data_IF_681552474837
#
_entry.id   IF_681552474837
#
_cell.length_a   1.000
_cell.length_b   1.000
_cell.length_c   1.000
_cell.angle_alpha   90.00
_cell.angle_beta   90.00
_cell.angle_gamma   90.00
#
_symmetry.space_group_name_H-M   'P 1'
#
loop_
_entity.id
_entity.type
_entity.pdbx_description
1 polymer ?
#
# COMPACT_ATOMS: atom_id res chain seq x y z
N UNK A 1 8.04 1.93 -22.95
CA UNK A 1 7.42 2.71 -23.38
C UNK A 1 7.69 4.58 -22.29
N UNK A 2 8.15 5.13 -22.57
CA UNK A 2 9.25 6.53 -21.82
C UNK A 2 9.07 8.31 -22.75
N UNK A 3 8.26 8.86 -22.40
CA UNK A 3 7.91 9.92 -23.32
C UNK A 3 9.09 10.79 -23.43
N UNK A 4 10.55 10.56 -22.26
CA UNK A 4 11.41 11.36 -22.25
C UNK A 4 12.56 10.65 -23.04
N UNK A 5 12.69 9.41 -23.24
CA UNK A 5 14.12 8.53 -23.78
C UNK A 5 13.23 8.52 -25.24
N UNK A 6 12.25 8.39 -25.46
CA UNK A 6 11.70 8.21 -27.12
C UNK A 6 11.93 9.56 -27.43
N UNK A 7 11.78 10.53 -27.31
CA UNK A 7 11.44 12.44 -27.55
C UNK A 7 13.37 12.78 -27.55
N UNK A 8 13.81 12.25 -26.02
CA UNK A 8 15.09 12.85 -26.47
C UNK A 8 16.33 12.63 -26.79
N UNK A 9 16.31 10.99 -25.66
CA UNK A 9 17.35 9.96 -25.43
C UNK A 9 17.73 8.81 -25.66
N UNK A 10 16.92 8.20 -27.35
CA UNK A 10 16.30 7.13 -27.02
C UNK A 10 17.45 5.93 -27.20
N UNK A 11 18.83 6.27 -27.00
CA UNK A 11 19.93 5.58 -26.99
C UNK A 11 20.42 5.25 -25.18
N UNK A 12 19.89 6.16 -24.51
CA UNK A 12 20.03 5.87 -23.15
C UNK A 12 19.05 5.65 -22.42
N UNK A 13 18.48 4.44 -22.67
CA UNK A 13 17.08 3.73 -21.84
C UNK A 13 18.09 2.72 -21.20
N UNK A 14 17.49 2.86 -19.96
CA UNK A 14 18.03 1.52 -19.19
C UNK A 14 19.68 1.82 -18.72
N UNK A 15 19.52 2.93 -19.09
CA UNK A 15 21.51 3.33 -18.77
C UNK A 15 21.53 4.65 -17.06
N UNK A 16 19.93 4.92 -16.50
CA UNK A 16 20.04 5.51 -15.30
C UNK A 16 18.86 5.48 -14.42
N UNK A 17 18.54 3.92 -13.88
CA UNK A 17 17.59 2.96 -13.07
C UNK A 17 17.74 4.03 -12.03
N UNK A 18 18.29 4.48 -11.78
CA UNK A 18 18.17 5.17 -9.69
C UNK A 18 17.58 6.29 -10.46
N UNK A 19 17.98 6.84 -11.05
CA UNK A 19 17.09 8.62 -10.78
C UNK A 19 16.17 8.56 -12.20
N UNK A 20 16.02 7.50 -13.30
CA UNK A 20 14.87 8.29 -13.97
C UNK A 20 13.98 7.38 -14.48
N UNK A 21 13.32 6.52 -13.54
CA UNK A 21 11.99 6.00 -13.28
C UNK A 21 11.42 5.50 -14.31
N UNK A 22 12.35 4.69 -15.20
CA UNK A 22 12.08 4.02 -16.50
C UNK A 22 11.18 3.08 -15.63
N UNK A 23 11.19 2.07 -15.15
CA UNK A 23 10.16 1.07 -14.36
C UNK A 23 9.21 1.67 -13.81
N UNK A 24 9.67 2.23 -12.51
CA UNK A 24 8.56 3.47 -11.68
C UNK A 24 7.05 4.33 -12.96
N UNK A 25 7.59 4.65 -14.10
CA UNK A 25 6.04 4.89 -14.75
C UNK A 25 5.47 3.99 -15.62
N UNK A 26 6.69 2.58 -15.64
CA UNK A 26 6.26 1.40 -16.39
C UNK A 26 5.01 0.30 -15.39
N UNK A 27 5.52 0.83 -14.00
CA UNK A 27 4.97 0.15 -13.29
C UNK A 27 3.54 0.96 -12.81
N UNK A 28 3.34 1.78 -12.34
CA UNK A 28 2.27 2.91 -12.28
C UNK A 28 1.15 2.99 -14.03
N UNK A 29 1.77 2.61 -15.05
CA UNK A 29 1.34 2.60 -16.35
C UNK A 29 0.56 0.85 -16.42
N UNK A 30 1.24 0.29 -15.85
CA UNK A 30 0.70 -1.70 -15.73
C UNK A 30 -0.82 -0.74 -14.54
N UNK A 31 -0.10 -0.38 -13.31
CA UNK A 31 -1.65 -0.75 -12.60
C UNK A 31 -2.82 -0.22 -13.16
N UNK A 32 -2.74 1.26 -14.03
CA UNK A 32 -3.94 1.97 -14.72
C UNK A 32 -4.67 0.83 -15.78
N UNK A 33 -3.35 0.61 -16.56
CA UNK A 33 -3.64 -0.34 -17.78
C UNK A 33 -4.83 -2.11 -16.76
N UNK A 34 -4.64 -2.81 -16.00
CA UNK A 34 -5.05 -3.70 -14.85
C UNK A 34 -6.52 -3.18 -14.52
N UNK A 35 -6.45 -1.69 -13.45
CA UNK A 35 -7.19 -1.42 -13.28
C UNK A 35 -8.65 -1.27 -14.83
N UNK A 36 -8.11 -0.64 -15.61
CA UNK A 36 -9.21 -0.22 -16.97
C UNK A 36 -9.85 -1.56 -17.51
N UNK A 37 -8.77 -2.67 -17.41
CA UNK A 37 -9.18 -3.85 -18.09
C UNK A 37 -10.32 -4.41 -16.78
N UNK A 38 -10.24 -4.53 -15.72
CA UNK A 38 -11.31 -4.84 -14.50
C UNK A 38 -12.62 -4.14 -14.66
N UNK A 39 -11.97 -3.09 -15.03
CA UNK A 39 -13.19 -1.83 -14.93
C UNK A 39 -14.10 -2.03 -15.76
N UNK A 40 -13.26 -2.34 -17.67
CA UNK A 40 -14.45 -1.98 -18.83
C UNK A 40 -14.29 -3.47 -19.67
N UNK A 41 -13.43 -4.56 -19.16
CA UNK A 41 -13.24 -5.07 -20.36
C UNK A 41 -12.05 -5.11 -21.20
N UNK A 42 -11.82 -4.41 -21.67
CA UNK A 42 -10.70 -3.90 -22.39
C UNK A 42 -9.67 -3.94 -22.59
N UNK A 43 -8.89 -4.91 -23.61
CA UNK A 43 -7.97 -5.35 -22.69
C UNK A 43 -6.80 -4.56 -24.01
N UNK A 44 -7.30 -4.05 -25.11
CA UNK A 44 -5.50 -3.02 -25.75
C UNK A 44 -4.76 -2.25 -24.93
N UNK A 45 -5.25 -1.77 -23.60
CA UNK A 45 -3.90 -0.60 -22.78
C UNK A 45 -2.84 -1.88 -22.21
N UNK A 46 -3.79 -3.09 -21.76
CA UNK A 46 -3.39 -4.18 -20.98
C UNK A 46 -2.37 -5.12 -22.05
N UNK A 47 -2.58 -5.27 -23.21
CA UNK A 47 -2.06 -6.09 -24.75
C UNK A 47 -0.75 -5.17 -24.44
N UNK A 48 -0.88 -3.98 -24.34
CA UNK A 48 0.29 -3.03 -24.91
C UNK A 48 1.23 -3.13 -23.91
N UNK A 49 1.47 -3.46 -22.57
CA UNK A 49 1.68 -3.38 -20.94
C UNK A 49 2.11 -4.59 -20.97
N UNK A 50 1.42 -5.41 -21.19
CA UNK A 50 2.39 -7.10 -21.57
C UNK A 50 3.36 -7.14 -22.27
N UNK A 51 3.40 -6.52 -23.41
CA UNK A 51 4.29 -6.30 -24.45
C UNK A 51 5.74 -5.86 -23.90
N UNK A 52 5.29 -4.57 -23.01
CA UNK A 52 6.14 -3.84 -22.25
C UNK A 52 6.93 -4.62 -21.09
N UNK A 53 6.12 -5.28 -19.99
CA UNK A 53 6.35 -5.95 -19.41
C UNK A 53 7.28 -7.32 -19.62
N UNK A 54 7.06 -7.88 -21.38
CA UNK A 54 7.79 -9.04 -21.56
C UNK A 54 9.06 -8.40 -22.31
N UNK A 55 9.09 -6.81 -23.10
CA UNK A 55 10.60 -6.73 -23.07
C UNK A 55 11.50 -6.20 -21.81
N UNK A 56 10.64 -5.88 -20.28
CA UNK A 56 11.36 -5.34 -19.04
C UNK A 56 12.22 -7.11 -18.79
N UNK A 57 11.31 -7.92 -18.37
CA UNK A 57 11.72 -9.65 -18.48
C UNK A 57 12.94 -10.05 -19.46
N UNK A 58 13.11 -9.60 -20.74
CA UNK A 58 14.09 -9.82 -21.55
C UNK A 58 15.02 -8.72 -21.23
N UNK A 59 15.22 -7.68 -20.81
CA UNK A 59 16.35 -6.83 -20.30
C UNK A 59 16.69 -6.92 -19.37
N UNK A 60 16.15 -7.31 -17.97
CA UNK A 60 16.35 -7.55 -16.73
C UNK A 60 16.23 -8.82 -16.21
N UNK A 61 17.36 -9.24 -15.63
CA UNK A 61 16.83 -10.57 -14.97
C UNK A 61 18.54 -10.72 -14.28
N UNK A 62 19.16 -12.23 -14.20
CA UNK A 62 20.48 -13.01 -13.92
C UNK A 62 20.72 -13.73 -14.96
N UNK A 63 20.29 -13.42 -16.08
CA UNK A 63 20.46 -14.26 -17.51
C UNK A 63 21.35 -13.73 -18.28
N UNK A 64 21.94 -14.38 -18.88
CA UNK A 64 23.37 -14.08 -19.82
C UNK A 64 22.51 -12.68 -20.98
N UNK A 65 23.21 -11.49 -20.69
CA UNK A 65 23.24 -10.30 -21.36
C UNK A 65 21.85 -9.54 -20.96
N UNK A 66 21.36 -10.08 -19.67
CA UNK A 66 20.32 -9.24 -18.75
C UNK A 66 21.39 -8.16 -18.07
N UNK A 67 20.34 -7.39 -17.69
CA UNK A 67 21.10 -6.14 -16.75
C UNK A 67 20.65 -6.83 -15.47
N UNK A 68 21.57 -6.69 -14.95
CA UNK A 68 21.10 -6.78 -12.61
C UNK A 68 20.92 -5.98 -12.42
N UNK A 69 19.88 -5.33 -12.92
CA UNK A 69 19.36 -3.68 -12.63
C UNK A 69 17.89 -3.54 -12.11
N UNK A 70 17.89 -3.02 -11.27
CA UNK A 70 16.31 -2.25 -10.69
C UNK A 70 16.17 -0.75 -10.38
N UNK A 71 15.01 -0.61 -10.43
CA UNK A 71 14.66 1.14 -10.12
C UNK A 71 15.51 1.41 -9.12
N UNK A 72 15.56 3.08 -8.71
CA UNK A 72 15.98 3.74 -7.62
C UNK A 72 14.78 4.26 -7.05
N UNK A 73 13.27 3.88 -7.26
CA UNK A 73 12.12 4.16 -7.60
C UNK A 73 11.31 2.53 -7.57
N UNK A 74 10.79 1.71 -6.21
CA UNK A 74 10.17 1.06 -6.39
C UNK A 74 8.60 1.63 -6.69
N UNK A 75 7.84 0.38 -7.13
CA UNK A 75 6.31 0.43 -7.70
C UNK A 75 6.44 -0.38 -9.12
N UNK A 76 7.08 -1.44 -9.55
CA UNK A 76 7.16 -2.37 -10.79
C UNK A 76 6.88 -3.42 -10.20
N UNK A 77 7.11 -3.83 -8.53
CA UNK A 77 7.85 -5.12 -8.03
C UNK A 77 6.16 -5.08 -7.99
N UNK A 78 5.00 -4.39 -6.93
CA UNK A 78 3.76 -4.23 -6.80
C UNK A 78 2.53 -4.57 -8.04
N UNK A 79 2.98 -3.66 -9.15
CA UNK A 79 2.44 -3.66 -10.17
C UNK A 79 2.79 -4.90 -10.94
N UNK A 80 3.67 -6.14 -11.17
CA UNK A 80 3.55 -7.26 -11.60
C UNK A 80 3.45 -8.18 -10.91
N UNK A 81 3.03 -8.23 -9.32
CA UNK A 81 1.85 -9.35 -8.45
C UNK A 81 0.63 -8.93 -9.02
N UNK A 82 0.42 -7.51 -9.22
CA UNK A 82 -1.03 -7.44 -9.55
C UNK A 82 -0.88 -7.93 -11.37
N UNK A 83 -0.41 -7.83 -11.97
CA UNK A 83 -0.40 -8.69 -13.13
C UNK A 83 -0.67 -10.43 -13.33
N UNK A 84 0.22 -10.68 -11.98
CA UNK A 84 0.04 -12.24 -11.95
C UNK A 84 -1.06 -12.45 -11.20
N UNK A 85 -1.89 -11.74 -10.38
CA UNK A 85 -2.77 -12.22 -9.80
C UNK A 85 -3.94 -12.30 -10.92
N UNK A 86 -3.76 -11.13 -11.97
CA UNK A 86 -4.98 -11.29 -13.00
C UNK A 86 -4.72 -12.18 -14.06
N UNK A 87 -3.67 -12.83 -14.45
CA UNK A 87 -2.89 -13.24 -15.53
C UNK A 87 -2.90 -14.90 -15.21
N UNK A 88 -2.78 -15.39 -13.87
CA UNK A 88 -1.87 -16.44 -13.15
C UNK A 88 -0.96 -16.89 -14.18
N UNK A 89 0.02 -15.99 -14.64
CA UNK A 89 1.08 -16.22 -15.19
C UNK A 89 2.39 -16.32 -14.53
N UNK A 90 3.15 -17.18 -14.14
CA UNK A 90 4.13 -17.11 -13.12
C UNK A 90 5.16 -16.24 -13.70
N UNK A 91 5.52 -16.26 -14.73
CA UNK A 91 6.90 -15.19 -15.45
C UNK A 91 6.23 -13.84 -14.58
N UNK A 92 5.87 -13.56 -14.60
CA UNK A 92 5.05 -12.01 -13.84
C UNK A 92 5.75 -11.80 -12.46
N UNK A 93 5.37 -12.64 -11.33
CA UNK A 93 5.43 -13.04 -10.68
C UNK A 93 7.59 -13.72 -10.06
N UNK A 94 8.03 -14.03 -11.17
CA UNK A 94 9.27 -14.08 -10.90
C UNK A 94 9.70 -12.78 -11.52
N UNK A 95 9.57 -12.55 -12.32
CA UNK A 95 10.21 -10.97 -12.36
C UNK A 95 10.23 -9.83 -11.32
N UNK A 96 8.66 -9.89 -10.54
CA UNK A 96 8.63 -8.93 -9.31
C UNK A 96 9.47 -9.87 -8.33
N UNK A 97 9.71 -10.83 -7.77
CA UNK A 97 10.64 -11.58 -6.89
C UNK A 97 12.14 -11.01 -7.50
N UNK A 98 12.49 -11.12 -8.74
CA UNK A 98 14.00 -10.84 -9.16
C UNK A 98 13.73 -9.42 -8.77
N UNK A 99 13.04 -8.31 -8.83
CA UNK A 99 13.46 -7.04 -8.53
C UNK A 99 13.64 -7.02 -7.11
N UNK A 100 12.92 -7.59 -5.97
CA UNK A 100 12.99 -7.75 -4.56
C UNK A 100 13.74 -8.62 -4.20
N UNK A 101 14.73 -9.34 -5.10
CA UNK A 101 16.35 -9.76 -4.38
C UNK A 101 17.20 -9.61 -4.86
N UNK A 102 17.50 -8.84 -6.15
CA UNK A 102 18.51 -7.87 -6.83
C UNK A 102 18.41 -6.72 -5.66
N UNK A 103 17.36 -6.47 -5.23
CA UNK A 103 17.68 -4.74 -4.43
C UNK A 103 18.97 -5.22 -3.30
N UNK A 104 19.47 -4.40 -3.17
CA UNK A 104 20.77 -3.90 -2.42
C UNK A 104 22.11 -5.30 -1.94
N UNK A 105 21.74 -6.06 -3.36
CA UNK A 105 23.30 -6.90 -3.37
C UNK A 105 23.96 -5.82 -3.80
N UNK A 106 25.24 -6.84 -2.71
CA UNK A 106 27.03 -6.37 -2.85
C UNK A 106 27.61 -7.00 -2.82
N UNK A 107 28.94 -7.19 -2.99
CA UNK A 107 29.58 -6.08 -3.99
C UNK A 107 29.43 -6.67 -5.79
N UNK A 108 29.52 -5.82 -6.75
CA UNK A 108 29.21 -4.41 -6.54
C UNK A 108 27.84 -3.94 -6.85
N UNK A 109 27.25 -3.09 -5.97
CA UNK A 109 25.96 -2.18 -6.07
C UNK A 109 25.76 -2.11 -7.42
N UNK A 110 24.67 -2.13 -7.78
CA UNK A 110 24.30 -1.88 -9.03
C UNK A 110 24.66 -0.88 -9.33
N UNK A 111 23.93 0.37 -8.44
CA UNK A 111 23.43 1.97 -9.09
C UNK A 111 25.35 2.63 -8.95
N UNK A 112 26.54 1.70 -8.51
CA UNK A 112 28.29 1.52 -9.10
C UNK A 112 28.21 1.57 -10.64
N UNK A 113 27.50 0.16 -10.31
CA UNK A 113 27.85 -0.36 -11.58
C UNK A 113 27.39 0.82 -13.05
N UNK A 114 25.96 1.10 -12.93
CA UNK A 114 25.67 1.56 -14.12
C UNK A 114 26.40 3.12 -13.95
N UNK A 115 26.36 4.08 -12.67
CA UNK A 115 27.36 4.57 -13.02
C UNK A 115 28.55 4.88 -13.55
N UNK A 116 29.14 4.40 -13.77
CA UNK A 116 30.77 3.78 -14.18
C UNK A 116 30.47 3.40 -15.62
N UNK A 117 29.44 2.63 -16.49
CA UNK A 117 29.20 2.35 -17.10
C UNK A 117 28.86 3.97 -18.28
N UNK A 118 27.73 4.78 -17.46
CA UNK A 118 27.76 5.85 -17.99
C UNK A 118 28.78 6.80 -18.06
N UNK A 119 29.71 6.97 -17.10
CA UNK A 119 31.06 7.85 -17.13
C UNK A 119 31.90 7.37 -18.25
N UNK A 120 32.33 5.96 -18.46
CA UNK A 120 32.84 5.21 -19.53
C UNK A 120 32.28 5.60 -21.01
N UNK A 121 31.32 6.15 -20.84
CA UNK A 121 30.40 6.56 -22.25
C UNK A 121 30.49 7.93 -22.21
N UNK A 122 31.00 8.59 -21.43
CA UNK A 122 30.86 10.57 -21.66
C UNK A 122 29.94 10.94 -21.52
N UNK A 123 28.93 10.35 -20.84
CA UNK A 123 27.56 10.85 -20.49
C UNK A 123 27.70 11.77 -19.36
N UNK A 124 26.94 12.89 -19.36
CA UNK A 124 26.76 13.86 -18.33
C UNK A 124 26.64 13.22 -16.93
N UNK A 125 27.89 13.68 -15.74
CA UNK A 125 27.69 12.99 -14.66
C UNK A 125 26.37 13.73 -14.00
N UNK A 126 25.84 12.82 -13.43
CA UNK A 126 24.44 12.88 -12.41
C UNK A 126 24.60 13.12 -11.14
N UNK A 127 24.81 13.74 -10.63
CA UNK A 127 24.82 14.42 -9.30
C UNK A 127 23.84 13.15 -8.06
N UNK A 128 24.52 12.37 -7.67
CA UNK A 128 23.64 11.84 -6.71
C UNK A 128 22.68 12.64 -5.52
N UNK A 129 21.44 12.93 -5.54
CA UNK A 129 21.06 13.68 -5.32
C UNK A 129 21.17 13.59 -3.89
N UNK A 130 20.73 12.64 -3.13
CA UNK A 130 20.67 12.32 -1.81
C UNK A 130 21.77 11.41 -1.37
N UNK A 131 22.72 11.00 -1.80
CA UNK A 131 24.25 10.41 -1.49
C UNK A 131 24.15 9.23 -0.73
N UNK A 132 23.40 8.61 -0.43
CA UNK A 132 22.91 7.21 0.23
C UNK A 132 21.81 6.34 -0.11
N UNK A 133 22.47 5.30 -0.03
CA UNK A 133 21.48 3.71 -0.56
C UNK A 133 20.40 3.61 0.05
N UNK A 134 20.13 4.46 1.21
CA UNK A 134 19.39 4.24 2.30
C UNK A 134 18.26 5.12 1.59
N UNK A 135 18.70 6.04 0.97
CA UNK A 135 17.05 6.81 -0.16
C UNK A 135 16.34 6.12 -0.63
N UNK A 136 17.01 5.09 -1.13
CA UNK A 136 16.26 4.20 -2.13
C UNK A 136 16.31 2.80 -1.45
N UNK A 137 16.32 2.54 -0.25
CA UNK A 137 16.11 1.19 0.56
C UNK A 137 17.31 -0.23 -0.29
N UNK A 138 18.15 0.33 -0.76
CA UNK A 138 19.19 -0.03 -1.55
C UNK A 138 20.61 -0.63 -0.86
N UNK A 139 20.54 0.16 0.68
CA UNK A 139 22.00 -0.22 1.31
C UNK A 139 21.82 -1.45 1.91
N UNK A 140 21.22 -2.49 1.80
CA UNK A 140 21.18 -4.48 2.16
C UNK A 140 19.89 -4.70 1.62
N UNK A 141 20.38 -6.14 0.90
CA UNK A 141 19.11 -6.60 0.65
C UNK A 141 17.67 -7.24 1.64
N UNK A 142 17.06 -7.00 0.96
CA UNK A 142 15.64 -6.70 1.86
C UNK A 142 15.23 -7.25 2.90
N UNK A 143 15.40 -8.65 2.86
CA UNK A 143 15.21 -9.13 3.95
C UNK A 143 16.19 -9.07 5.11
N UNK A 144 17.54 -8.86 5.19
CA UNK A 144 18.23 -8.32 6.24
C UNK A 144 18.49 -6.62 6.55
N UNK A 145 17.51 -5.89 6.10
CA UNK A 145 16.85 -4.41 6.13
C UNK A 145 16.06 -4.25 7.74
N UNK A 146 16.60 -4.00 8.76
CA UNK A 146 15.97 -3.60 10.27
C UNK A 146 15.30 -2.68 10.38
N UNK A 147 15.36 -1.99 9.80
CA UNK A 147 15.05 -0.07 9.73
C UNK A 147 14.22 0.07 8.34
N UNK A 148 13.93 0.95 8.75
CA UNK A 148 12.79 1.67 7.71
C UNK A 148 13.74 2.68 7.63
N UNK A 149 14.29 3.64 6.70
CA UNK A 149 15.28 4.52 6.76
C UNK A 149 14.64 5.00 5.26
N UNK A 150 15.13 6.37 4.17
CA UNK A 150 15.54 6.93 3.03
C UNK A 150 13.83 7.51 2.83
N UNK A 151 13.39 7.40 1.33
CA UNK A 151 11.76 8.29 0.98
C UNK A 151 11.00 7.51 1.61
N UNK A 152 9.99 8.03 2.25
CA UNK A 152 8.89 7.08 2.71
C UNK A 152 8.01 6.36 1.65
N UNK A 153 7.66 6.94 0.34
CA UNK A 153 6.94 6.47 -0.66
C UNK A 153 7.65 5.19 -1.12
N UNK A 154 8.64 5.74 -1.24
CA UNK A 154 10.07 4.16 -1.89
C UNK A 154 9.47 2.98 -0.95
N UNK A 155 9.64 3.04 0.12
CA UNK A 155 10.04 2.61 1.78
C UNK A 155 8.54 1.40 1.63
N UNK A 156 7.46 2.06 1.47
CA UNK A 156 5.71 2.02 1.38
C UNK A 156 5.63 1.15 0.04
N UNK A 157 6.15 1.78 -0.83
CA UNK A 157 5.77 0.90 -2.01
C UNK A 157 6.73 -0.48 -2.14
N UNK A 158 8.31 -0.62 -1.88
CA UNK A 158 8.65 -1.48 -1.53
C UNK A 158 8.13 -2.90 -0.88
N UNK A 159 7.92 -2.40 0.48
CA UNK A 159 7.21 -3.59 1.39
C UNK A 159 5.73 -3.80 1.22
N UNK A 160 5.18 -3.26 0.35
CA UNK A 160 3.64 -3.77 -0.16
C UNK A 160 4.17 -4.65 -0.85
N UNK A 161 4.96 -4.33 -2.09
CA UNK A 161 5.35 -5.90 -2.85
C UNK A 161 5.98 -7.25 -1.88
N UNK A 162 7.23 -6.75 -1.26
CA UNK A 162 7.58 -8.21 -0.20
C UNK A 162 6.06 -8.52 0.54
N UNK A 163 5.09 -7.71 0.84
CA UNK A 163 4.09 -9.00 1.33
C UNK A 163 3.17 -9.82 0.47
N UNK A 164 3.10 -8.71 -0.16
CA UNK A 164 2.62 -9.83 -1.64
C UNK A 164 3.24 -11.24 -2.11
N UNK A 165 4.73 -11.18 -2.12
CA UNK A 165 5.36 -11.92 -2.47
C UNK A 165 5.88 -13.04 -1.19
N UNK A 166 5.85 -12.51 -0.06
CA UNK A 166 5.74 -13.79 1.03
C UNK A 166 4.47 -14.38 0.98
N UNK A 167 3.46 -13.95 0.75
CA UNK A 167 1.77 -14.95 0.34
C UNK A 167 2.49 -15.94 -0.63
N UNK A 168 2.63 -15.16 -1.95
CA UNK A 168 2.59 -16.18 -3.08
C UNK A 168 3.87 -17.20 -3.35
N UNK A 169 5.21 -16.89 -2.97
CA UNK A 169 6.14 -17.83 -2.72
C UNK A 169 6.17 -18.51 -1.61
N UNK A 170 5.32 -18.19 -0.47
CA UNK A 170 5.21 -18.66 0.62
C UNK A 170 6.94 -18.60 1.50
N UNK A 171 7.48 -17.01 1.82
CA UNK A 171 8.62 -17.13 1.98
C UNK A 171 8.67 -16.70 3.75
N UNK A 172 8.74 -17.18 4.19
CA UNK A 172 8.60 -17.39 5.41
C UNK A 172 10.20 -15.90 6.15
N UNK A 173 11.22 -16.14 5.65
CA UNK A 173 12.36 -14.97 5.56
C UNK A 173 11.59 -13.88 5.10
N UNK A 174 10.86 -13.79 4.02
CA UNK A 174 10.31 -12.30 3.51
C UNK A 174 9.24 -11.67 4.31
N UNK A 175 8.20 -12.95 5.23
CA UNK A 175 7.30 -12.59 5.85
C UNK A 175 7.47 -11.69 7.53
N UNK A 176 8.84 -12.56 7.71
CA UNK A 176 9.52 -11.66 9.41
C UNK A 176 10.09 -10.61 8.36
N UNK A 177 10.38 -10.43 7.66
CA UNK A 177 11.36 -8.98 7.08
C UNK A 177 9.91 -8.02 7.06
N UNK A 178 8.86 -8.15 6.64
CA UNK A 178 7.82 -7.01 6.87
C UNK A 178 7.06 -6.76 7.75
N UNK A 179 7.18 -7.94 8.70
CA UNK A 179 6.82 -7.86 10.02
C UNK A 179 7.78 -7.01 11.02
N UNK A 180 9.03 -6.99 11.05
CA UNK A 180 10.06 -6.40 11.62
C UNK A 180 9.90 -4.76 11.24
N UNK A 181 9.90 -4.76 9.54
CA UNK A 181 10.05 -3.18 9.21
C UNK A 181 8.41 -2.78 9.67
N UNK A 182 7.47 -3.29 9.50
CA UNK A 182 6.17 -2.73 10.31
C UNK A 182 6.20 -3.01 11.72
N UNK A 183 6.66 -3.26 12.46
CA UNK A 183 7.03 -3.26 13.65
C UNK A 183 7.90 -1.54 13.96
N UNK A 184 8.81 -1.52 13.43
CA UNK A 184 9.85 -0.15 13.29
C UNK A 184 8.99 1.01 12.97
N UNK A 185 8.48 0.47 11.94
CA UNK A 185 7.61 1.90 11.33
C UNK A 185 6.55 2.73 12.58
N UNK A 186 5.48 1.69 12.91
CA UNK A 186 4.56 1.78 13.45
C UNK A 186 4.55 2.11 14.55
N UNK A 187 5.88 1.61 15.73
CA UNK A 187 6.24 1.94 17.05
C UNK A 187 7.30 3.28 16.92
N UNK A 188 8.04 3.31 16.04
CA UNK A 188 8.81 4.69 16.16
C UNK A 188 8.98 5.65 15.46
N UNK A 189 7.86 6.07 14.15
CA UNK A 189 8.31 6.62 12.74
C UNK A 189 6.72 7.02 12.47
N UNK A 190 5.67 6.69 12.56
CA UNK A 190 4.47 6.93 12.44
C UNK A 190 4.08 8.22 13.34
N UNK A 191 3.51 9.17 12.70
CA UNK A 191 2.36 10.12 13.34
C UNK A 191 0.94 10.05 14.03
N UNK A 192 0.64 10.39 14.98
CA UNK A 192 -0.75 10.00 15.02
C UNK A 192 -1.66 10.35 14.33
N UNK A 193 -1.72 10.93 13.10
CA UNK A 193 -2.45 11.12 11.74
C UNK A 193 -2.16 10.03 10.51
N UNK A 194 -0.97 9.11 11.09
CA UNK A 194 -0.99 7.93 10.16
C UNK A 194 0.29 8.30 8.94
N UNK A 195 0.70 9.99 9.18
CA UNK A 195 1.73 10.74 8.14
C UNK A 195 2.77 9.71 8.31
N UNK A 196 3.78 9.61 7.04
CA UNK A 196 5.57 9.47 7.35
C UNK A 196 6.26 10.51 6.78
N UNK A 197 7.33 10.45 6.93
CA UNK A 197 8.32 11.22 7.01
C UNK A 197 8.24 12.41 7.44
N UNK A 198 9.43 12.74 8.75
CA UNK A 198 9.41 13.95 9.78
C UNK A 198 10.02 14.79 8.37
N UNK A 199 11.10 14.69 7.87
CA UNK A 199 11.93 15.36 6.64
C UNK A 199 11.45 15.81 5.86
N UNK A 200 11.77 17.46 4.57
CA UNK A 200 11.19 17.74 3.49
C UNK A 200 12.94 17.22 2.99
N UNK A 201 14.17 17.48 3.64
CA UNK A 201 15.56 17.05 2.44
C UNK A 201 15.16 15.78 2.04
N UNK A 202 14.66 14.45 2.66
CA UNK A 202 15.01 13.00 2.15
C UNK A 202 13.22 12.97 1.59
N UNK A 203 12.42 13.57 1.70
CA UNK A 203 10.71 13.08 1.69
C UNK A 203 10.31 11.91 2.70
N UNK A 204 10.80 11.71 3.79
CA UNK A 204 11.27 10.36 4.22
C UNK A 204 11.80 10.32 5.73
N UNK A 205 12.09 8.90 5.98
CA UNK A 205 12.49 8.83 7.61
C UNK A 205 13.87 9.61 7.80
N UNK A 206 14.17 9.77 9.26
CA UNK A 206 15.12 9.86 10.00
C UNK A 206 15.70 9.07 10.93
N UNK A 207 15.26 9.65 12.25
CA UNK A 207 15.81 8.18 13.19
C UNK A 207 13.88 8.07 14.35
N UNK A 208 14.83 7.28 15.45
CA UNK A 208 13.49 6.63 15.99
C UNK A 208 12.89 7.43 16.96
N UNK A 209 11.54 7.74 16.69
CA UNK A 209 10.95 9.39 17.64
C UNK A 209 11.19 10.38 17.13
N UNK A 210 12.05 10.58 15.94
CA UNK A 210 11.77 11.83 15.53
C UNK A 210 10.15 12.19 15.17
N UNK A 211 9.47 13.24 15.65
CA UNK A 211 8.50 13.51 15.24
C UNK A 211 7.74 14.82 15.00
N UNK A 212 8.58 15.80 14.39
CA UNK A 212 8.00 17.12 15.00
C UNK A 212 6.73 17.50 14.40
N UNK A 213 6.25 18.28 15.21
CA UNK A 213 4.72 18.55 14.26
C UNK A 213 4.87 19.69 13.15
N UNK A 214 5.59 20.88 13.48
CA UNK A 214 5.48 21.89 12.75
C UNK A 214 6.08 21.73 11.88
N UNK A 215 7.42 21.03 11.46
CA UNK A 215 8.34 20.90 10.16
C UNK A 215 7.99 19.11 9.45
N UNK A 216 7.25 18.67 9.90
CA UNK A 216 6.62 17.45 9.35
C UNK A 216 6.34 17.31 7.61
N UNK A 217 7.28 16.47 6.94
CA UNK A 217 6.39 16.61 5.92
C UNK A 217 5.71 16.05 5.02
N UNK A 218 5.23 14.29 5.81
CA UNK A 218 3.57 13.43 6.17
C UNK A 218 3.35 13.95 4.68
N UNK A 219 4.06 13.21 3.70
CA UNK A 219 3.67 13.20 2.66
C UNK A 219 2.11 12.73 2.16
N UNK A 220 1.42 13.30 1.51
CA UNK A 220 0.14 12.53 0.75
C UNK A 220 0.32 11.01 0.61
N UNK A 221 1.58 11.05 -0.60
CA UNK A 221 1.79 9.94 -1.21
C UNK A 221 2.19 8.68 -0.53
N UNK A 222 2.77 9.28 0.93
CA UNK A 222 3.23 8.13 1.85
C UNK A 222 2.06 7.63 2.66
N UNK A 223 0.95 8.38 2.72
CA UNK A 223 0.26 7.79 4.11
C UNK A 223 -0.58 6.93 2.89
N UNK A 224 -0.77 7.33 1.84
CA UNK A 224 -1.36 6.38 0.03
C UNK A 224 -0.78 4.83 0.23
N UNK A 225 0.65 5.10 -0.38
CA UNK A 225 1.32 4.18 -0.07
C UNK A 225 1.42 3.02 1.32
N UNK A 226 1.23 3.65 2.30
CA UNK A 226 0.71 2.95 3.59
C UNK A 226 -0.43 2.23 3.76
N UNK A 227 -1.48 2.46 3.44
CA UNK A 227 -2.75 2.18 3.04
C UNK A 227 -2.50 0.85 2.45
N UNK A 228 -2.04 0.80 1.11
CA UNK A 228 -1.50 -0.09 0.32
C UNK A 228 -1.18 -1.22 0.92
N UNK A 229 0.41 -0.87 1.80
CA UNK A 229 1.09 -1.79 2.49
C UNK A 229 0.19 -2.71 3.62
N UNK A 230 -0.78 -1.77 4.45
CA UNK A 230 -1.30 -2.25 5.83
C UNK A 230 -2.29 -3.18 4.99
N UNK A 231 -2.75 -2.75 3.72
CA UNK A 231 -4.06 -3.93 3.24
C UNK A 231 -3.06 -5.68 2.65
N UNK A 232 -1.74 -5.31 2.18
CA UNK A 232 -0.62 -6.50 1.74
C UNK A 232 -0.75 -7.33 3.47
N UNK A 233 -0.52 -6.45 4.25
CA UNK A 233 0.29 -6.83 5.41
C UNK A 233 -1.48 -7.85 5.84
N UNK A 234 -2.51 -6.95 6.10
CA UNK A 234 -3.51 -7.72 6.24
C UNK A 234 -4.38 -9.19 5.43
N UNK A 235 -3.76 -8.96 4.46
CA UNK A 235 -3.83 -10.63 3.47
C UNK A 235 -2.65 -11.42 4.00
N UNK A 236 -1.62 -10.86 4.23
CA UNK A 236 -1.00 -11.86 5.08
C UNK A 236 -0.97 -12.99 5.85
N UNK A 237 -1.46 -11.54 6.97
CA UNK A 237 -1.94 -11.99 8.59
C UNK A 237 -3.11 -11.68 8.80
N UNK A 238 -4.21 -12.37 8.98
CA UNK A 238 -5.37 -11.78 9.73
C UNK A 238 -5.56 -10.71 10.85
N UNK A 239 -4.94 -9.69 11.23
CA UNK A 239 -4.84 -8.91 12.39
C UNK A 239 -5.10 -7.51 12.42
N UNK A 240 -5.49 -7.74 13.26
CA UNK A 240 -6.79 -5.84 13.39
C UNK A 240 -5.61 -4.58 13.48
N UNK A 241 -4.37 -4.77 13.92
CA UNK A 241 -3.58 -3.79 13.99
C UNK A 241 -3.37 -3.19 12.61
N UNK A 242 -3.38 -4.24 11.62
CA UNK A 242 -2.65 -3.64 10.24
C UNK A 242 -4.39 -3.28 9.40
N UNK A 243 -5.40 -3.21 9.63
CA UNK A 243 -6.69 -2.92 9.02
C UNK A 243 -6.45 -1.45 10.52
N UNK A 244 -6.23 -1.30 11.71
CA UNK A 244 -6.26 -0.14 12.50
C UNK A 244 -5.20 0.83 11.73
N UNK A 245 -4.45 0.76 11.45
CA UNK A 245 -3.41 1.24 10.64
C UNK A 245 -3.78 2.29 9.30
N UNK A 246 -4.79 1.25 8.18
CA UNK A 246 -5.18 1.43 7.13
C UNK A 246 -6.47 2.59 7.58
N UNK A 247 -7.14 2.09 8.60
CA UNK A 247 -8.31 3.09 8.95
C UNK A 247 -8.00 4.68 9.04
N UNK A 248 -6.44 4.66 10.07
CA UNK A 248 -5.87 5.91 10.57
C UNK A 248 -5.66 6.65 9.32
N UNK A 249 -4.88 6.49 8.64
CA UNK A 249 -3.86 6.58 7.39
C UNK A 249 -5.41 6.97 6.16
N UNK A 250 -6.38 6.02 5.78
CA UNK A 250 -7.95 6.64 5.51
C UNK A 250 -8.23 8.07 5.84
N UNK A 251 -8.61 7.98 6.90
CA UNK A 251 -9.79 9.13 7.72
C UNK A 251 -9.05 10.11 7.81
N UNK A 252 -7.24 10.19 8.08
CA UNK A 252 -6.65 11.23 8.53
C UNK A 252 -5.66 11.26 7.15
N UNK A 253 -4.06 11.02 7.09
CA UNK A 253 -3.12 11.44 6.57
C UNK A 253 -3.42 11.13 5.05
N UNK A 254 -4.11 10.12 4.62
CA UNK A 254 -4.34 10.33 3.40
C UNK A 254 -5.16 11.61 2.82
N UNK A 255 -6.22 11.53 3.50
CA UNK A 255 -7.69 12.16 3.72
C UNK A 255 -7.21 13.81 3.53
N UNK A 256 -6.47 14.22 4.51
CA UNK A 256 -6.14 15.44 4.78
C UNK A 256 -5.28 16.21 3.61
N UNK A 257 -4.89 15.68 2.82
CA UNK A 257 -4.11 15.59 0.99
C UNK A 257 -4.81 16.44 0.73
N UNK A 258 -6.14 15.92 0.52
CA UNK A 258 -7.60 16.51 -0.80
C UNK A 258 -8.56 17.47 0.14
N UNK A 259 -8.83 18.40 -0.65
CA UNK A 259 -9.92 19.39 -0.57
C UNK A 259 -11.25 18.98 -0.54
N UNK A 260 -12.23 19.57 0.25
CA UNK A 260 -13.55 19.15 0.62
C UNK A 260 -14.22 19.30 -1.16
N UNK A 261 -14.10 19.90 -1.65
CA UNK A 261 -14.86 19.95 -3.32
C UNK A 261 -13.75 19.70 -4.32
N UNK A 262 -12.47 18.62 -3.98
CA UNK A 262 -11.72 17.82 -4.23
C UNK A 262 -10.68 18.72 -6.09
N UNK A 263 -10.98 20.02 -5.45
CA UNK A 263 -9.69 20.71 -6.80
C UNK A 263 -8.39 21.16 -6.04
N UNK A 264 -8.28 20.96 -4.82
CA UNK A 264 -7.26 21.29 -4.31
C UNK A 264 -6.41 20.58 -2.94
N UNK A 265 -5.05 20.55 -3.33
CA UNK A 265 -3.99 19.36 -2.50
C UNK A 265 -2.98 19.64 -1.77
N UNK A 266 -2.93 18.88 -1.31
CA UNK A 266 -1.73 19.13 -0.04
C UNK A 266 -0.55 18.24 -0.22
N UNK A 267 0.39 18.27 -0.72
CA UNK A 267 1.66 17.48 -0.83
C UNK A 267 2.43 16.98 1.04
N UNK A 268 2.38 18.71 1.64
CA UNK A 268 2.62 17.93 2.76
C UNK A 268 1.57 18.18 4.11
N UNK A 269 1.63 17.52 5.37
CA UNK A 269 0.82 17.47 5.90
C UNK A 269 1.03 17.59 7.07
N UNK A 270 1.42 19.02 7.59
CA UNK A 270 2.00 19.01 9.11
C UNK A 270 0.89 19.49 10.42
N UNK A 271 1.59 19.02 11.41
CA UNK A 271 0.49 18.87 12.61
C UNK A 271 0.27 19.95 13.30
N UNK A 272 1.20 20.95 13.17
CA UNK A 272 1.20 22.15 13.86
C UNK A 272 1.39 23.08 12.44
N UNK A 273 0.56 24.27 12.54
CA UNK A 273 0.25 25.39 11.10
C UNK A 273 0.25 26.70 11.65
N UNK A 274 1.03 27.68 11.57
CA UNK A 274 0.97 28.63 11.13
C UNK A 274 -0.17 29.47 10.43
N UNK A 275 -0.44 28.64 9.56
CA UNK A 275 -1.85 29.52 8.88
C UNK A 275 -0.99 29.27 7.29
N UNK A 276 0.31 29.80 7.02
CA UNK A 276 1.17 29.83 5.87
C UNK A 276 1.13 28.01 4.71
N UNK A 277 1.15 27.09 5.25
CA UNK A 277 0.98 25.87 4.35
C UNK A 277 -0.91 25.86 3.87
N UNK A 278 -0.46 26.07 2.68
CA UNK A 278 -1.91 26.15 2.05
C UNK A 278 -1.96 24.96 1.13
N UNK A 279 -3.49 24.54 0.55
CA UNK A 279 -3.64 23.20 -0.40
C UNK A 279 -3.29 24.38 -1.60
N UNK A 280 -2.64 23.49 -2.82
CA UNK A 280 -2.28 23.65 -4.24
C UNK A 280 -3.03 23.85 -4.90
N UNK A 281 -3.64 24.16 -6.43
CA UNK A 281 -4.18 23.68 -7.04
C UNK A 281 -3.76 23.00 -8.09
N UNK A 282 -2.26 22.85 -8.21
CA UNK A 282 -1.59 21.68 -8.70
C UNK A 282 0.29 21.93 -8.43
N UNK A 283 0.51 21.01 -8.23
CA UNK A 283 2.16 20.86 -7.97
C UNK A 283 2.99 20.92 -8.81
N UNK A 284 4.51 20.74 -9.28
CA UNK A 284 5.47 20.99 -10.44
C UNK A 284 5.67 19.16 -10.71
N UNK A 285 5.53 18.26 -9.27
CA UNK A 285 5.26 17.09 -9.33
C UNK A 285 4.00 16.98 -8.54
N UNK A 286 3.02 16.29 -9.52
CA UNK A 286 1.69 16.21 -9.20
C UNK A 286 1.21 14.60 -8.51
N UNK A 287 2.55 13.84 -8.01
CA UNK A 287 2.26 12.67 -7.44
C UNK A 287 1.36 12.62 -6.79
N UNK A 288 1.15 13.50 -5.71
CA UNK A 288 -0.03 13.71 -4.68
C UNK A 288 -1.59 14.05 -5.52
N UNK A 289 -1.66 14.46 -6.19
CA UNK A 289 -2.93 14.79 -6.98
C UNK A 289 -3.71 13.92 -7.56
N UNK A 290 -2.68 12.67 -8.19
CA UNK A 290 -3.03 11.69 -8.87
C UNK A 290 -3.44 10.47 -7.67
N UNK A 291 -2.32 10.66 -7.07
CA UNK A 291 -2.43 9.60 -5.63
C UNK A 291 -3.30 8.99 -4.76
N UNK A 292 -3.90 10.13 -4.28
CA UNK A 292 -5.21 10.62 -3.18
C UNK A 292 -6.58 10.39 -3.98
N UNK A 293 -6.33 10.85 -5.57
CA UNK A 293 -7.58 10.92 -6.43
C UNK A 293 -7.56 9.21 -6.67
N UNK A 294 -7.36 8.26 -7.27
CA UNK A 294 -6.93 6.96 -7.44
C UNK A 294 -7.26 6.12 -5.83
N UNK A 295 -6.82 6.82 -4.79
CA UNK A 295 -7.37 5.80 -4.08
C UNK A 295 -8.57 6.30 -3.21
N UNK A 296 -9.33 7.26 -3.49
CA UNK A 296 -10.53 7.72 -3.35
C UNK A 296 -11.79 6.89 -4.30
N UNK A 297 -11.02 6.77 -5.05
CA UNK A 297 -11.89 6.32 -6.13
C UNK A 297 -11.90 4.45 -6.25
N UNK A 298 -10.64 3.96 -5.33
CA UNK A 298 -10.94 2.88 -5.15
C UNK A 298 -11.18 2.24 -3.90
N UNK A 299 -11.74 3.08 -3.24
CA UNK A 299 -12.05 3.14 -1.95
C UNK A 299 -12.70 1.77 -1.32
N UNK A 300 -13.61 1.39 -2.09
CA UNK A 300 -14.72 0.11 -2.00
C UNK A 300 -13.71 -0.85 -1.81
N UNK A 301 -12.77 -0.98 -1.99
CA UNK A 301 -11.67 -2.45 -2.18
C UNK A 301 -11.10 -2.39 -1.04
N UNK A 302 -11.21 -1.99 -0.03
CA UNK A 302 -10.60 -2.07 1.62
C UNK A 302 -11.63 -1.99 2.23
N UNK A 303 -12.53 -2.27 2.17
CA UNK A 303 -13.65 -2.75 3.16
C UNK A 303 -14.05 -4.44 3.74
N UNK A 304 -14.11 -5.13 2.94
CA UNK A 304 -13.87 -6.07 2.80
C UNK A 304 -13.36 -7.03 1.83
N UNK A 305 -12.69 -8.47 2.88
CA UNK A 305 -11.79 -9.18 2.09
C UNK A 305 -12.75 -10.89 2.18
N UNK A 306 -12.68 -11.49 1.53
CA UNK A 306 -13.64 -12.70 0.97
C UNK A 306 -11.76 -14.29 1.01
N UNK A 307 -12.59 -15.12 1.66
CA UNK A 307 -12.19 -16.13 1.73
C UNK A 307 -13.01 -17.50 1.02
N UNK A 308 -12.64 -18.82 0.46
CA UNK A 308 -13.59 -19.55 0.56
C UNK A 308 -14.23 -19.86 1.63
N UNK A 309 -14.31 -20.00 2.59
CA UNK A 309 -14.90 -20.22 4.03
C UNK A 309 -14.97 -19.28 5.00
N UNK A 310 -15.39 -18.21 4.85
CA UNK A 310 -15.54 -16.83 5.00
C UNK A 310 -15.45 -15.59 4.11
N UNK A 311 -16.04 -14.43 5.29
CA UNK A 311 -15.90 -12.67 4.80
C UNK A 311 -15.24 -11.91 5.94
N UNK A 312 -14.32 -10.86 5.85
CA UNK A 312 -13.86 -10.12 6.88
C UNK A 312 -13.94 -8.74 6.35
N UNK A 313 -14.81 -8.15 7.68
CA UNK A 313 -14.77 -6.85 8.05
C UNK A 313 -14.18 -6.00 8.18
N UNK A 314 -13.05 -5.25 7.43
CA UNK A 314 -12.06 -4.29 7.69
C UNK A 314 -12.23 -2.94 8.53
N UNK A 315 -12.94 -2.09 7.22
CA UNK A 315 -13.82 -1.10 7.69
C UNK A 315 -14.65 -0.95 7.50
N UNK A 316 -15.89 0.04 8.19
CA UNK A 316 -17.00 0.70 8.42
C UNK A 316 -17.38 1.59 7.94
N UNK A 317 -18.54 2.49 7.63
CA UNK A 317 -18.69 3.68 6.63
C UNK A 317 -19.61 3.94 5.32
N UNK A 318 -20.79 2.27 5.40
CA UNK A 318 -21.64 1.72 4.34
C UNK A 318 -20.58 1.72 2.89
N UNK A 319 -20.87 0.45 2.76
CA UNK A 319 -21.01 -0.18 1.86
C UNK A 319 -22.19 -1.77 1.26
N UNK A 320 -22.05 -1.58 -0.16
CA UNK A 320 -22.83 -2.69 -0.25
C UNK A 320 -22.23 -3.58 -1.88
N UNK A 321 -21.91 -4.49 -1.97
CA UNK A 321 -21.22 -5.65 -2.33
C UNK A 321 -21.95 -7.17 -2.67
N UNK A 322 -21.24 -8.17 -3.90
CA UNK A 322 -21.76 -9.32 -4.09
C UNK A 322 -20.12 -9.91 -3.85
N UNK A 323 -20.28 -10.76 -2.98
CA UNK A 323 -19.10 -11.51 -3.15
C UNK A 323 -19.07 -13.35 -3.00
N UNK A 324 -18.22 -14.50 -3.46
CA UNK A 324 -18.60 -15.82 -3.93
C UNK A 324 -17.84 -16.16 -2.31
N UNK A 325 -18.13 -16.77 -1.58
CA UNK A 325 -18.11 -18.00 -0.13
C UNK A 325 -18.28 -19.08 0.36
N UNK A 326 -18.02 -20.13 0.57
CA UNK A 326 -18.77 -21.59 0.67
C UNK A 326 -19.84 -21.83 -0.30
N UNK A 327 -18.95 -21.46 -1.39
CA UNK A 327 -19.85 -21.89 -2.74
C UNK A 327 -21.30 -21.42 -3.43
N UNK A 328 -21.72 -20.28 -2.37
CA UNK A 328 -22.64 -19.20 -2.54
C UNK A 328 -22.23 -18.14 -2.99
N UNK A 329 -23.25 -17.17 -3.84
CA UNK A 329 -22.67 -15.52 -4.21
C UNK A 329 -23.88 -15.23 -2.48
N UNK A 330 -22.99 -14.13 -1.86
CA UNK A 330 -23.50 -13.76 -1.03
C UNK A 330 -23.94 -12.56 -1.14
N UNK A 331 -24.52 -11.75 -0.94
CA UNK A 331 -24.87 -10.25 -1.30
C UNK A 331 -24.67 -9.77 0.38
N UNK A 332 -23.88 -8.69 0.54
CA UNK A 332 -23.81 -8.13 1.88
C UNK A 332 -24.05 -6.60 2.12
N UNK A 333 -24.94 -5.88 2.96
CA UNK A 333 -24.76 -4.50 3.25
C UNK A 333 -24.59 -4.37 4.49
N UNK A 334 -23.41 -2.96 4.41
CA UNK A 334 -23.57 -2.50 5.83
C UNK A 334 -23.60 -1.07 5.73
N UNK A 335 -24.63 -0.75 6.40
CA UNK A 335 -25.38 0.60 6.61
C UNK A 335 -24.76 1.27 8.30
N UNK A 336 -24.33 2.10 8.32
CA UNK A 336 -23.65 3.04 9.33
C UNK A 336 -23.81 4.15 9.36
N UNK A 337 -23.50 5.65 10.06
CA UNK A 337 -22.91 6.67 10.50
C UNK A 337 -21.58 6.80 10.48
N UNK A 338 -20.82 6.10 10.11
CA UNK A 338 -19.43 6.14 10.44
C UNK A 338 -18.87 6.88 9.49
N UNK A 339 -17.34 8.00 10.23
CA UNK A 339 -17.01 6.99 11.79
C UNK A 339 -17.93 8.60 13.09
N UNK A 340 -18.55 9.06 12.22
CA UNK A 340 -19.52 9.72 13.31
C UNK A 340 -20.61 9.02 14.55
N UNK A 341 -20.56 7.70 14.34
CA UNK A 341 -21.52 6.59 14.91
C UNK A 341 -20.80 5.61 14.88
N UNK A 342 -20.47 5.03 15.93
CA UNK A 342 -20.63 3.51 16.15
C UNK A 342 -21.45 2.72 15.75
N UNK A 343 -22.84 2.70 15.55
CA UNK A 343 -23.96 1.88 15.26
C UNK A 343 -23.91 1.65 13.92
N UNK A 344 -23.28 0.51 14.04
CA UNK A 344 -22.91 -0.68 12.63
C UNK A 344 -24.15 -1.95 12.34
N UNK A 345 -24.77 -1.63 11.22
CA UNK A 345 -25.99 -2.67 10.80
C UNK A 345 -25.82 -3.67 9.51
N UNK A 346 -24.81 -4.68 9.50
CA UNK A 346 -24.52 -5.43 8.27
C UNK A 346 -25.67 -6.67 8.06
N UNK A 347 -26.11 -6.27 6.83
CA UNK A 347 -27.33 -7.45 6.08
C UNK A 347 -26.60 -8.53 5.48
N UNK A 348 -26.82 -9.90 5.87
CA UNK A 348 -25.67 -10.96 5.27
C UNK A 348 -27.25 -11.99 4.56
N UNK A 349 -26.77 -12.01 2.95
CA UNK A 349 -28.08 -12.26 2.12
C UNK A 349 -27.00 -13.54 1.16
N UNK A 350 -27.13 -14.50 1.59
CA UNK A 350 -26.49 -15.32 0.61
C UNK A 350 -28.04 -16.27 -0.13
N UNK A 351 -27.30 -16.42 -1.35
CA UNK A 351 -28.52 -16.70 -2.52
C UNK A 351 -28.69 -18.37 -1.80
N UNK A 352 -28.13 -19.50 -1.65
CA UNK A 352 -28.46 -20.59 -0.67
C UNK A 352 -27.81 -20.33 0.57
N UNK A 353 -28.69 -20.99 1.81
CA UNK A 353 -28.16 -20.84 2.96
C UNK A 353 -27.02 -22.12 3.13
N UNK A 354 -26.05 -21.08 3.90
CA UNK A 354 -24.74 -21.73 3.54
C UNK A 354 -23.75 -21.17 5.17
N UNK A 355 -22.88 -22.68 5.62
CA UNK A 355 -22.46 -22.00 7.31
C UNK A 355 -21.09 -22.02 6.36
N UNK A 356 -20.60 -20.36 6.97
CA UNK A 356 -19.27 -19.70 6.84
C UNK A 356 -18.79 -18.74 7.76
N UNK A 357 -17.81 -17.95 7.60
CA UNK A 357 -17.07 -17.46 8.84
C UNK A 357 -18.19 -15.73 8.53
N UNK A 358 -17.89 -15.11 9.56
CA UNK A 358 -18.40 -13.75 9.29
C UNK A 358 -17.58 -13.14 10.43
N UNK A 359 -15.87 -12.38 9.59
CA UNK A 359 -15.28 -11.66 10.69
C UNK A 359 -15.50 -10.55 10.51
N UNK A 360 -15.33 -9.76 11.73
CA UNK A 360 -15.70 -8.30 12.24
C UNK A 360 -14.74 -7.75 12.96
N UNK A 361 -13.37 -6.73 12.47
CA UNK A 361 -13.19 -5.97 13.26
C UNK A 361 -13.26 -5.14 14.20
N UNK A 362 -12.83 -5.69 15.53
CA UNK A 362 -13.05 -4.63 16.76
C UNK A 362 -11.63 -3.78 16.97
N UNK A 363 -11.83 -2.56 16.20
CA UNK A 363 -10.60 -1.33 15.88
C UNK A 363 -9.98 -1.03 17.56
N UNK A 364 -9.01 -1.17 17.63
CA UNK A 364 -7.44 -1.28 18.42
C UNK A 364 -8.45 0.12 19.40
N UNK A 365 -8.83 0.88 18.93
CA UNK A 365 -9.40 2.13 19.51
C UNK A 365 -10.34 2.10 20.63
N UNK A 366 -11.37 1.13 20.10
CA UNK A 366 -12.90 0.58 20.69
C UNK A 366 -12.42 0.14 22.04
N UNK A 367 -12.50 0.45 23.15
CA UNK A 367 -12.61 -0.44 24.67
C UNK A 367 -13.52 -0.98 25.03
N UNK A 368 -14.83 -0.91 24.39
CA UNK A 368 -15.88 -1.74 24.43
C UNK A 368 -16.88 -1.64 23.21
N UNK A 369 -17.38 -2.87 22.70
CA UNK A 369 -17.56 -3.12 21.87
C UNK A 369 -19.04 -4.50 22.13
N UNK A 370 -20.29 -4.06 21.42
CA UNK A 370 -22.07 -4.87 21.56
C UNK A 370 -21.99 -5.56 20.42
N UNK A 371 -21.84 -6.88 20.33
CA UNK A 371 -22.34 -7.45 18.76
C UNK A 371 -23.91 -8.12 19.30
N UNK A 372 -24.57 -8.41 18.16
CA UNK A 372 -25.62 -9.43 17.91
C UNK A 372 -26.18 -9.88 16.84
N UNK A 373 -26.51 -11.09 16.73
CA UNK A 373 -26.48 -11.29 15.70
C UNK A 373 -28.62 -12.14 15.64
N UNK A 374 -28.97 -11.06 14.53
CA UNK A 374 -30.96 -11.21 14.96
C UNK A 374 -31.31 -10.30 16.34
N UNK A 375 -30.76 -9.86 16.87
CA UNK A 375 -30.99 -9.54 18.20
C UNK A 375 -30.48 -10.47 19.64
N UNK A 376 -29.74 -11.79 19.17
CA UNK A 376 -29.31 -12.46 20.22
C UNK A 376 -27.41 -11.74 20.05
N UNK A 377 -27.34 -11.56 21.17
CA UNK A 377 -25.80 -11.15 21.68
C UNK A 377 -24.82 -12.36 21.37
N UNK A 378 -23.58 -11.71 20.85
CA UNK A 378 -22.35 -13.15 20.44
C UNK A 378 -21.89 -12.96 21.52
N UNK A 379 -21.53 -13.74 22.37
CA UNK A 379 -19.92 -14.02 23.60
C UNK A 379 -18.90 -14.21 22.26
N UNK A 380 -17.74 -13.37 22.14
CA UNK A 380 -16.43 -13.82 22.00
C UNK A 380 -15.61 -12.60 22.14
N UNK A 381 -14.60 -12.97 22.79
CA UNK A 381 -13.10 -12.03 22.52
C UNK A 381 -12.84 -12.19 21.19
N UNK A 382 -12.08 -10.90 20.60
CA UNK A 382 -11.81 -10.86 19.65
C UNK A 382 -10.10 -11.52 19.32
N UNK A 383 -10.22 -12.26 18.48
CA UNK A 383 -8.58 -12.74 18.11
C UNK A 383 -7.98 -11.91 17.18
N UNK A 384 -6.72 -11.76 17.39
CA UNK A 384 -6.21 -10.70 16.85
C UNK A 384 -6.74 -9.57 16.23
N UNK A 385 -7.74 -8.70 17.12
CA UNK A 385 -9.14 -7.78 16.49
C UNK A 385 -9.80 -8.45 15.90
N UNK A 386 -10.61 -9.68 15.51
CA UNK A 386 -11.19 -9.80 14.87
C UNK A 386 -12.27 -10.67 15.86
N UNK A 387 -13.37 -10.37 16.29
CA UNK A 387 -14.64 -11.26 16.11
C UNK A 387 -14.83 -12.18 14.94
N UNK A 388 -14.74 -13.85 15.16
CA UNK A 388 -15.64 -14.51 14.05
C UNK A 388 -16.67 -15.14 14.28
N UNK A 389 -18.21 -15.04 13.55
CA UNK A 389 -19.13 -15.18 13.71
C UNK A 389 -19.27 -16.81 12.83
N UNK A 390 -19.16 -18.44 13.28
CA UNK A 390 -19.37 -19.18 12.56
C UNK A 390 -20.93 -19.79 12.82
N UNK A 391 -21.46 -19.75 11.68
CA UNK A 391 -22.67 -20.28 11.72
C UNK A 391 -23.53 -20.28 10.34
N UNK A 392 -24.28 -20.98 10.16
CA UNK A 392 -25.26 -21.14 8.95
C UNK A 392 -26.30 -19.53 8.72
N UNK A 393 -25.64 -19.24 7.69
CA UNK A 393 -26.72 -17.49 7.17
C UNK A 393 -27.46 -18.49 6.31
N UNK A 394 -28.32 -17.26 6.91
CA UNK A 394 -29.75 -17.26 5.66
C UNK A 394 -30.38 -15.74 5.32
N UNK A 395 -31.10 -15.78 4.49
CA UNK A 395 -31.39 -14.44 3.88
C UNK A 395 -32.18 -13.56 4.89
N UNK A 396 -31.85 -12.63 5.04
CA UNK A 396 -32.07 -11.65 6.06
C UNK A 396 -31.34 -11.81 7.47
N UNK A 397 -30.43 -12.18 7.55
CA UNK A 397 -29.73 -12.16 8.88
C UNK A 397 -28.65 -10.80 8.51
N UNK A 398 -29.36 -10.17 10.04
CA UNK A 398 -28.13 -9.03 10.09
C UNK A 398 -27.72 -9.27 11.44
N UNK A 399 -26.47 -8.79 11.33
CA UNK A 399 -25.51 -8.71 12.50
C UNK A 399 -25.65 -6.80 12.75
N UNK A 400 -25.73 -6.33 13.92
CA UNK A 400 -25.47 -5.31 14.46
C UNK A 400 -24.48 -4.93 15.75
N UNK A 401 -23.84 -4.28 15.43
CA UNK A 401 -22.21 -4.01 16.19
C UNK A 401 -22.35 -2.32 16.72
N UNK A 402 -22.22 -2.15 17.66
CA UNK A 402 -22.41 -0.73 18.49
C UNK A 402 -20.41 -0.75 18.94
N UNK A 403 -19.93 0.08 18.71
CA UNK A 403 -18.44 0.67 18.55
C UNK A 403 -18.44 1.71 19.94
N UNK A 404 -17.93 1.70 21.12
CA UNK A 404 -17.94 2.74 22.25
C UNK A 404 -17.32 3.57 21.26
N UNK A 405 -17.62 5.22 21.38
CA UNK A 405 -16.57 6.13 20.19
C UNK A 405 -16.42 7.44 21.21
N UNK A 406 -16.02 7.22 23.05
CA UNK A 406 -15.91 8.22 23.67
C UNK A 406 -14.57 9.31 23.39
N UNK A 407 -14.86 10.45 23.74
CA UNK A 407 -13.34 11.30 23.35
C UNK A 407 -12.26 10.99 24.19
N UNK A 408 -11.04 10.51 23.29
CA UNK A 408 -9.67 10.06 24.09
C UNK A 408 -8.74 11.28 23.91
N UNK A 409 -7.77 11.03 25.04
CA UNK A 409 -6.59 11.86 25.01
C UNK A 409 -5.75 10.86 25.19
N UNK A 410 -4.87 10.96 23.77
CA UNK A 410 -3.86 10.14 22.91
C UNK A 410 -2.08 11.18 23.62
N UNK A 411 -1.40 10.18 23.79
CA UNK A 411 0.18 10.62 24.25
C UNK A 411 0.90 10.26 23.42
N UNK A 412 1.40 10.85 23.15
CA UNK A 412 3.22 9.39 22.63
C UNK A 412 3.83 9.03 23.16
N UNK A 413 4.49 8.22 22.87
CA UNK A 413 5.68 7.59 23.62
C UNK A 413 6.58 8.75 24.46
N UNK A 414 7.08 8.39 25.37
CA UNK A 414 7.62 9.75 25.93
C UNK A 414 9.35 10.32 25.51
N UNK A 415 10.05 9.49 24.87
CA UNK A 415 10.60 9.59 23.53
C UNK A 415 10.47 10.27 22.57
N UNK A 416 9.03 10.92 22.31
CA UNK A 416 8.75 11.44 20.69
C UNK A 416 8.93 13.01 21.39
#
# INVERSE_FOLDING_TARGET
LNCWYLGREPEKRWSNLRDNHELYNAGHMLEGAIAYFETTGRRRWLDIMERYVEHIRQTFGTGPGQKRGYDGHEEIELALVKLYHLTKEKKHLDLAAYFINERGQQPPHYFDVEREEREKKGWDFQRYAQASYEYSQTHKPVREQDKVVGHAVRAMYLYTAMADLAVELNDAALKAACERLWDDVMVTKMYVTAGLGPSPHNEGFTYDYDLPNQTAYAETCASVALIFWAQRMLHLDLDGKYADVLELALYNGALSGLSRDGEHYFYMNPLESNGMPTRWDWHTCPCCTMNVSRLVASVGGYFVSRADDGIAFHLYGGISTSLETAGTRVAVRETSNYPWSGEIRIEIDPETPATFDVKLRIPGWCKKATLSVNGEAVTGKPENGYVTIHRAWAKGDVIDLALDMPAERLYAHPSV
#
